data_IF_225525387558
#
_entry.id   IF_225525387558
#
_cell.length_a   1.000
_cell.length_b   1.000
_cell.length_c   1.000
_cell.angle_alpha   90.00
_cell.angle_beta   90.00
_cell.angle_gamma   90.00
#
_symmetry.space_group_name_H-M   'P 1'
#
loop_
_entity.id
_entity.type
_entity.pdbx_description
1 polymer ?
#
# COMPACT_ATOMS: atom_id res chain seq x y z
N UNK A 1 -3.83 44.17 32.66
CA UNK A 1 -4.89 43.52 31.90
C UNK A 1 -4.46 42.78 30.63
N UNK A 2 -3.92 43.50 29.68
CA UNK A 2 -3.16 43.55 28.44
C UNK A 2 -2.53 41.76 28.49
N UNK A 3 -1.46 41.82 29.45
CA UNK A 3 -0.65 40.69 29.69
C UNK A 3 -1.29 39.27 29.74
N UNK A 4 -2.86 38.96 30.91
CA UNK A 4 -3.43 38.25 31.30
C UNK A 4 -4.15 37.78 29.66
N UNK A 5 -4.64 38.77 29.11
CA UNK A 5 -5.44 38.35 27.61
C UNK A 5 -4.34 38.09 26.23
N UNK A 6 -3.00 38.34 26.27
CA UNK A 6 -2.28 37.89 25.54
C UNK A 6 -1.69 36.34 26.28
N UNK A 7 -1.43 36.10 27.56
CA UNK A 7 -1.48 34.68 28.36
C UNK A 7 -2.74 33.72 27.87
N UNK A 8 -4.16 33.77 27.93
CA UNK A 8 -5.15 33.21 27.39
C UNK A 8 -5.31 33.15 26.23
N UNK A 9 -5.15 33.87 24.83
CA UNK A 9 -4.86 34.05 23.63
C UNK A 9 -3.94 33.03 22.87
N UNK A 10 -2.20 33.18 23.72
CA UNK A 10 -1.53 31.84 23.34
C UNK A 10 -1.40 30.90 23.84
N UNK A 11 -2.59 30.42 24.86
CA UNK A 11 -2.62 29.01 25.71
C UNK A 11 -4.16 28.45 24.99
N UNK A 12 -4.63 29.40 24.27
CA UNK A 12 -5.83 28.96 23.38
C UNK A 12 -5.58 28.91 22.11
N UNK A 13 -4.32 29.71 21.16
CA UNK A 13 -3.91 28.94 20.12
C UNK A 13 -3.06 27.92 20.55
N UNK A 14 -1.64 27.34 21.32
CA UNK A 14 -1.17 26.48 21.74
C UNK A 14 -1.97 25.03 21.82
N UNK A 15 -3.30 25.33 22.65
CA UNK A 15 -4.47 24.01 22.69
C UNK A 15 -5.10 23.81 21.19
N UNK A 16 -5.09 24.83 20.46
CA UNK A 16 -5.57 24.83 18.75
C UNK A 16 -4.61 24.40 18.26
N UNK A 17 -3.77 24.35 18.14
CA UNK A 17 -2.41 23.29 16.95
C UNK A 17 -2.43 22.60 18.06
N UNK A 18 -2.18 22.06 19.15
CA UNK A 18 -2.08 20.74 19.49
C UNK A 18 -2.81 19.23 19.09
N UNK A 19 -4.57 20.09 19.53
CA UNK A 19 -5.74 19.20 19.29
C UNK A 19 -5.43 18.91 17.50
N UNK A 20 -4.78 19.95 16.87
CA UNK A 20 -5.19 19.74 15.15
C UNK A 20 -3.98 18.42 14.78
N UNK A 21 -2.49 18.63 15.47
CA UNK A 21 -1.43 18.26 15.42
C UNK A 21 -1.79 16.65 15.77
N UNK A 22 -2.42 16.26 17.19
CA UNK A 22 -3.02 15.07 17.52
C UNK A 22 -4.22 14.59 16.41
N UNK A 23 -4.87 15.01 15.68
CA UNK A 23 -6.03 14.35 15.00
C UNK A 23 -4.94 13.96 13.76
N UNK A 24 -4.11 14.96 13.42
CA UNK A 24 -3.29 14.56 12.47
C UNK A 24 -2.29 13.37 11.90
N UNK A 25 -1.51 13.14 13.66
CA UNK A 25 -1.03 11.94 13.65
C UNK A 25 -1.95 10.65 13.85
N UNK A 26 -2.94 10.80 14.01
CA UNK A 26 -4.06 9.78 14.34
C UNK A 26 -4.28 9.33 13.08
N UNK A 27 -4.97 10.10 12.46
CA UNK A 27 -4.84 9.70 10.70
C UNK A 27 -3.85 9.33 9.93
N UNK A 28 -2.32 9.77 10.27
CA UNK A 28 -1.54 9.28 9.08
C UNK A 28 -1.38 7.98 9.94
N UNK A 29 -1.26 7.29 11.10
CA UNK A 29 -1.17 6.26 12.15
C UNK A 29 -2.27 4.83 11.27
N UNK A 30 -3.89 5.26 11.29
CA UNK A 30 -4.58 4.60 10.64
C UNK A 30 -4.35 4.31 9.07
N UNK A 31 -3.62 5.02 8.05
CA UNK A 31 -3.34 5.06 6.94
C UNK A 31 -1.94 3.95 6.74
N UNK A 32 -0.97 4.52 8.10
CA UNK A 32 0.18 3.48 7.96
C UNK A 32 -0.64 1.95 8.76
N UNK A 33 -1.45 1.95 9.22
CA UNK A 33 -1.44 0.50 9.69
C UNK A 33 -2.16 -0.20 8.85
N UNK A 34 -2.90 0.40 7.54
CA UNK A 34 -2.94 -0.23 6.27
C UNK A 34 -2.28 -0.81 5.21
N UNK A 35 -1.81 0.36 4.83
CA UNK A 35 -0.52 0.12 3.97
C UNK A 35 0.84 -0.62 4.07
N UNK A 36 1.11 -0.85 5.45
CA UNK A 36 2.30 -1.26 5.69
C UNK A 36 2.54 -2.97 5.60
N UNK A 37 1.47 -3.31 6.06
CA UNK A 37 0.82 -4.91 5.48
C UNK A 37 1.16 -5.00 4.21
N UNK A 38 0.65 -4.83 3.44
CA UNK A 38 0.79 -4.67 2.17
C UNK A 38 2.35 -4.34 1.24
N UNK A 39 2.36 -3.56 1.74
CA UNK A 39 3.91 -3.42 1.67
C UNK A 39 4.78 -4.08 2.10
N UNK A 40 4.72 -4.65 2.68
CA UNK A 40 5.81 -5.85 3.48
C UNK A 40 5.56 -6.91 2.61
N UNK A 41 3.95 -7.26 1.83
CA UNK A 41 3.66 -8.43 1.00
C UNK A 41 4.28 -8.06 -0.12
N UNK A 42 4.09 -7.25 -0.63
CA UNK A 42 4.31 -6.78 -2.21
C UNK A 42 6.29 -6.74 -1.76
N UNK A 43 7.19 -6.56 -0.49
CA UNK A 43 7.96 -6.22 -0.81
C UNK A 43 8.50 -7.89 -0.67
N UNK A 44 8.44 -9.00 0.25
CA UNK A 44 8.41 -10.44 0.38
C UNK A 44 7.77 -10.65 -1.13
N UNK A 45 6.84 -10.29 -1.58
CA UNK A 45 6.67 -11.33 -3.36
C UNK A 45 7.91 -10.61 -3.94
N UNK A 46 8.17 -9.60 -3.78
CA UNK A 46 9.31 -8.86 -5.17
C UNK A 46 10.30 -9.82 -4.79
N UNK A 47 10.74 -10.29 -3.77
CA UNK A 47 12.16 -11.38 -3.48
C UNK A 47 11.90 -12.57 -3.62
N UNK A 48 10.53 -13.27 -4.29
CA UNK A 48 10.08 -14.19 -4.15
C UNK A 48 9.79 -14.23 -5.84
N UNK A 49 9.35 -13.31 -6.25
CA UNK A 49 9.87 -13.31 -7.91
C UNK A 49 11.31 -13.34 -8.96
N UNK A 50 12.22 -12.60 -7.64
CA UNK A 50 13.36 -13.09 -8.37
C UNK A 50 14.49 -14.48 -8.17
N UNK A 51 13.64 -15.05 -7.08
CA UNK A 51 14.19 -16.41 -6.90
C UNK A 51 13.39 -17.57 -7.71
N UNK A 52 12.16 -17.10 -8.24
CA UNK A 52 11.44 -17.53 -9.31
C UNK A 52 10.63 -18.80 -8.43
N UNK A 53 10.41 -18.29 -6.95
CA UNK A 53 9.35 -18.90 -6.53
C UNK A 53 7.85 -17.58 -5.77
N UNK A 54 7.17 -18.21 -6.13
CA UNK A 54 5.75 -17.34 -6.23
C UNK A 54 4.59 -18.13 -5.03
N UNK A 55 5.37 -18.64 -4.03
CA UNK A 55 4.22 -18.95 -3.30
C UNK A 55 3.52 -17.82 -2.36
N UNK A 56 3.64 -16.81 -2.78
CA UNK A 56 3.03 -15.17 -2.56
C UNK A 56 2.51 -14.39 -3.29
N UNK A 57 1.45 -14.35 -3.66
CA UNK A 57 0.45 -13.39 -3.62
C UNK A 57 -0.27 -12.30 -3.70
N UNK A 58 -0.76 -11.46 -4.45
CA UNK A 58 -1.08 -10.16 -3.92
C UNK A 58 -2.59 -10.51 -4.31
N UNK A 59 -3.58 -10.42 -3.74
CA UNK A 59 -5.18 -10.74 -3.88
C UNK A 59 -5.67 -9.17 -4.02
N UNK A 60 -7.08 -9.43 -4.23
CA UNK A 60 -7.93 -8.38 -4.50
C UNK A 60 -8.27 -7.58 -3.18
N UNK A 61 -8.08 -8.84 -1.76
CA UNK A 61 -8.77 -8.75 -0.64
C UNK A 61 -7.66 -7.48 0.13
N UNK A 62 -6.30 -7.78 -0.03
CA UNK A 62 -4.87 -7.02 0.01
C UNK A 62 -5.60 -5.60 -0.42
N UNK A 63 -5.82 -5.39 -1.40
CA UNK A 63 -5.84 -3.99 -2.18
C UNK A 63 -7.10 -3.10 -1.78
N UNK A 64 -8.26 -3.47 -1.14
CA UNK A 64 -9.23 -3.23 -1.36
C UNK A 64 -9.77 -2.47 0.15
N UNK A 65 -8.89 -2.36 1.39
CA UNK A 65 -9.04 -1.68 2.57
C UNK A 65 -8.34 -0.26 2.06
N UNK A 66 -7.54 -0.02 1.21
CA UNK A 66 -7.13 1.07 0.63
C UNK A 66 -7.93 1.89 0.12
N UNK A 67 -9.82 1.73 -0.14
CA UNK A 67 -10.52 2.50 -0.81
C UNK A 67 -10.38 3.38 0.26
N UNK A 68 -10.46 3.32 1.06
CA UNK A 68 -10.96 3.92 2.58
C UNK A 68 -9.99 5.35 2.67
N UNK A 69 -8.58 5.13 2.06
CA UNK A 69 -7.89 5.71 2.43
C UNK A 69 -7.17 6.75 1.71
N UNK A 70 -7.84 6.27 0.13
CA UNK A 70 -7.19 6.85 -1.55
C UNK A 70 -8.65 7.37 -1.61
N UNK A 71 -8.21 8.82 -2.89
CA UNK A 71 -9.13 8.98 -3.31
C UNK A 71 -9.65 8.21 -4.90
N UNK A 72 -11.09 8.25 -5.12
CA UNK A 72 -11.77 6.92 -5.80
C UNK A 72 -10.54 6.98 -6.84
N UNK A 73 -9.85 8.26 -8.05
CA UNK A 73 -9.19 7.85 -9.43
C UNK A 73 -7.47 7.65 -8.33
N UNK A 74 -7.25 7.15 -7.55
CA UNK A 74 -5.76 6.93 -7.05
C UNK A 74 -6.11 5.35 -6.92
N UNK A 75 -7.46 5.19 -5.99
CA UNK A 75 -7.91 3.56 -5.92
C UNK A 75 -7.71 3.15 -6.94
N UNK A 76 -8.83 3.57 -8.38
CA UNK A 76 -9.31 2.92 -9.79
C UNK A 76 -7.90 2.69 -10.15
N UNK A 77 -6.71 3.44 -10.41
CA UNK A 77 -5.04 3.58 -10.41
C UNK A 77 -4.67 2.03 -10.21
N UNK A 78 -4.48 1.89 -8.80
CA UNK A 78 -3.88 0.89 -7.62
C UNK A 78 -4.72 -0.43 -8.60
N UNK A 79 -6.12 -0.20 -8.46
CA UNK A 79 -6.91 -1.32 -9.26
C UNK A 79 -6.55 -1.75 -10.50
N UNK A 80 -5.85 -1.11 -11.54
CA UNK A 80 -5.70 -1.41 -12.65
C UNK A 80 -4.41 -1.69 -12.92
N UNK A 81 -3.70 -1.72 -11.97
CA UNK A 81 -2.05 -2.40 -11.72
C UNK A 81 -2.09 -3.25 -11.33
N UNK A 82 -3.13 -3.48 -10.53
CA UNK A 82 -3.18 -4.80 -10.03
C UNK A 82 -4.03 -5.98 -10.64
N UNK A 83 -5.01 -5.89 -11.61
CA UNK A 83 -5.77 -6.53 -12.45
C UNK A 83 -4.62 -6.10 -13.52
N UNK A 84 -3.46 -5.84 -14.24
CA UNK A 84 -2.77 -6.11 -15.03
C UNK A 84 -1.61 -7.13 -14.51
N UNK A 85 -1.30 -7.19 -13.40
CA UNK A 85 -0.63 -8.00 -12.46
C UNK A 85 -1.09 -9.58 -12.53
N UNK A 86 -2.37 -9.85 -12.12
CA UNK A 86 -3.53 -11.00 -11.97
C UNK A 86 -3.83 -11.42 -13.57
N UNK A 87 -3.55 -10.49 -14.57
CA UNK A 87 -3.50 -10.87 -15.82
C UNK A 87 -2.17 -11.50 -16.27
N UNK A 88 -0.63 -11.08 -16.09
CA UNK A 88 -0.06 -11.38 -16.22
C UNK A 88 0.73 -13.02 -15.41
N UNK A 89 0.17 -13.04 -14.38
CA UNK A 89 0.27 -14.35 -13.59
C UNK A 89 -0.52 -15.23 -14.37
N UNK A 90 -1.95 -14.98 -14.88
CA UNK A 90 -2.45 -15.80 -15.27
C UNK A 90 -2.01 -16.57 -16.59
N UNK A 91 -1.53 -15.48 -17.36
CA UNK A 91 -1.42 -15.69 -19.03
C UNK A 91 -0.26 -16.58 -19.10
N UNK A 92 1.06 -16.55 -18.01
CA UNK A 92 2.62 -16.85 -17.35
C UNK A 92 2.50 -18.39 -16.71
N UNK A 93 1.26 -18.60 -15.76
CA UNK A 93 0.87 -19.64 -14.68
C UNK A 93 0.89 -20.66 -16.09
N UNK A 94 1.97 -21.95 -15.36
CA UNK A 94 1.80 -23.60 -15.57
C UNK A 94 1.46 -24.22 -14.23
N UNK A 95 0.95 -25.52 -14.09
CA UNK A 95 1.11 -26.38 -13.00
C UNK A 95 1.89 -27.55 -13.93
N UNK A 96 3.18 -28.38 -12.42
CA UNK A 96 3.58 -29.13 -12.71
C UNK A 96 2.73 -30.24 -12.30
N UNK A 97 3.36 -31.37 -12.92
CA UNK A 97 3.09 -32.81 -12.61
C UNK A 97 2.17 -33.02 -10.77
N UNK A 98 2.59 -32.21 -10.29
CA UNK A 98 2.67 -32.25 -8.79
C UNK A 98 0.78 -31.03 -8.14
N UNK A 99 0.73 -30.59 -9.33
CA UNK A 99 -0.50 -29.63 -8.84
C UNK A 99 0.13 -28.18 -8.31
N UNK A 100 2.13 -28.27 -8.28
CA UNK A 100 2.48 -26.86 -8.01
C UNK A 100 2.28 -25.69 -9.32
N UNK A 101 2.24 -24.30 -8.50
CA UNK A 101 1.51 -23.10 -9.65
C UNK A 101 3.27 -23.29 -9.96
N UNK A 102 3.38 -23.18 -11.32
CA UNK A 102 4.97 -22.64 -12.09
C UNK A 102 4.80 -21.37 -12.44
N UNK A 103 5.92 -20.46 -12.47
CA UNK A 103 5.46 -18.81 -13.54
C UNK A 103 6.90 -19.06 -14.79
N UNK A 104 6.97 -18.54 -15.67
CA UNK A 104 7.97 -18.14 -16.60
C UNK A 104 8.88 -17.44 -16.07
N UNK A 105 10.26 -17.50 -16.13
CA UNK A 105 10.84 -16.57 -15.81
C UNK A 105 10.73 -15.15 -16.66
N UNK A 106 10.34 -14.93 -17.64
CA UNK A 106 9.40 -13.95 -18.45
C UNK A 106 8.59 -13.26 -17.56
N UNK A 107 7.79 -14.43 -17.35
CA UNK A 107 6.64 -14.28 -16.23
C UNK A 107 6.51 -13.19 -15.22
N UNK A 108 7.64 -13.40 -14.37
CA UNK A 108 8.25 -12.77 -13.24
C UNK A 108 8.77 -11.60 -13.49
N UNK A 109 9.23 -11.59 -14.08
CA UNK A 109 10.09 -10.35 -14.18
C UNK A 109 8.61 -9.55 -14.96
N UNK A 110 7.96 -9.79 -15.87
CA UNK A 110 6.82 -8.89 -16.07
C UNK A 110 5.84 -8.62 -14.55
N UNK A 111 5.67 -9.39 -13.67
CA UNK A 111 4.71 -9.35 -12.51
C UNK A 111 5.67 -8.57 -11.15
N UNK A 112 7.29 -8.52 -11.32
CA UNK A 112 7.66 -8.23 -10.71
C UNK A 112 7.92 -6.43 -11.29
N UNK A 113 7.90 -5.76 -12.61
CA UNK A 113 7.49 -4.64 -13.07
C UNK A 113 5.87 -4.44 -12.08
N UNK A 114 5.15 -4.56 -12.36
CA UNK A 114 4.01 -4.14 -11.86
C UNK A 114 3.92 -4.60 -11.02
N UNK A 115 4.22 -5.00 -9.86
CA UNK A 115 4.43 -5.01 -8.80
C UNK A 115 5.02 -3.79 -7.69
N UNK A 116 6.07 -3.77 -8.88
CA UNK A 116 7.04 -2.12 -8.19
C UNK A 116 6.49 -0.98 -8.83
N UNK A 117 5.54 -1.24 -9.90
CA UNK A 117 5.00 0.23 -10.15
C UNK A 117 3.57 0.59 -8.94
N UNK A 118 3.22 -0.51 -8.15
CA UNK A 118 2.39 -0.78 -6.81
C UNK A 118 2.82 0.16 -5.83
N UNK A 119 4.18 -0.68 -5.60
CA UNK A 119 4.85 0.02 -4.51
C UNK A 119 5.17 1.33 -4.25
N UNK A 120 5.31 1.44 -5.51
CA UNK A 120 5.44 3.28 -5.74
C UNK A 120 4.67 4.20 -5.56
N UNK A 121 3.12 3.80 -5.38
CA UNK A 121 2.46 4.10 -5.39
C UNK A 121 1.84 4.56 -3.86
N UNK A 122 2.03 2.80 -2.89
CA UNK A 122 1.70 2.82 -1.67
C UNK A 122 3.12 3.91 -1.12
N UNK A 123 2.36 5.11 -0.74
CA UNK A 123 3.21 5.80 0.39
C UNK A 123 2.52 5.85 1.52
N UNK A 124 3.98 5.26 2.22
CA UNK A 124 3.44 5.91 4.05
C UNK A 124 3.42 7.19 4.59
N UNK A 125 2.57 7.72 5.07
CA UNK A 125 2.39 9.23 5.91
C UNK A 125 3.28 9.28 6.92
#
# INVERSE_FOLDING_TARGET
METLLVGIACGLIGCFVGHWLAIGRDRRKEHNDVIYPLKQKILTHLDALSEGNVNYYISEDDIKPLRLFYKESKYQRIKHLHDDYQKIARDHMSQNDYGEVMYSKAGCEKMAIEVTKLNKILRLK
#
